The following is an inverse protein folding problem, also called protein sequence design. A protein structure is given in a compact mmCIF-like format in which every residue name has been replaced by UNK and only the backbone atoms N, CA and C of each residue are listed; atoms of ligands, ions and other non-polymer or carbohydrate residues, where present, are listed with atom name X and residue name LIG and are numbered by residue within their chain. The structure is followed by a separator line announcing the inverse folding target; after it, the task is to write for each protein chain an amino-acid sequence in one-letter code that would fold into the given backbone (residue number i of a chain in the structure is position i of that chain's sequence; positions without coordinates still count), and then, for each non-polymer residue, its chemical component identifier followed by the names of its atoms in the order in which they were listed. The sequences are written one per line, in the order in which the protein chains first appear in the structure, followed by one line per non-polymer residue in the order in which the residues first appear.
data_IF_673166173237
#
_entry.id   IF_673166173237
#
_cell.length_a   1.000
_cell.length_b   1.000
_cell.length_c   1.000
_cell.angle_alpha   90.00
_cell.angle_beta   90.00
_cell.angle_gamma   90.00
#
_symmetry.space_group_name_H-M   'P 1'
#
loop_
_entity.id
_entity.type
_entity.pdbx_description
1 polymer ?
#
# COMPACT_ATOMS: atom_id res chain seq x y z
N UNK A 1 0.84 8.71 -1.95
CA UNK A 1 0.10 9.47 -0.51
C UNK A 1 0.71 10.21 0.08
N UNK A 2 0.57 11.33 0.98
CA UNK A 2 1.11 12.27 1.67
C UNK A 2 0.47 12.21 3.47
N UNK A 3 -1.04 11.65 3.51
CA UNK A 3 -1.24 11.94 4.77
C UNK A 3 -2.45 10.62 4.53
N UNK A 4 -2.43 9.44 5.23
CA UNK A 4 -3.64 8.87 5.39
C UNK A 4 -4.93 9.21 6.09
N UNK A 5 -5.86 9.10 6.54
CA UNK A 5 -6.99 8.82 7.28
C UNK A 5 -7.26 7.61 7.63
N UNK A 6 -7.17 7.51 8.83
CA UNK A 6 -7.36 6.37 9.80
C UNK A 6 -8.84 6.33 9.77
N UNK A 7 -9.05 4.55 9.44
CA UNK A 7 -10.15 3.96 8.89
C UNK A 7 -10.28 3.55 7.34
N UNK A 8 -9.63 4.83 7.05
CA UNK A 8 -10.15 4.86 5.31
C UNK A 8 -9.61 4.08 4.49
N UNK A 9 -10.10 3.08 3.41
CA UNK A 9 -9.58 2.11 2.62
C UNK A 9 -8.64 3.05 1.49
N UNK A 10 -6.85 2.21 1.45
CA UNK A 10 -6.13 2.38 0.40
C UNK A 10 -5.91 0.92 -0.58
N UNK A 11 -5.19 1.33 -1.51
CA UNK A 11 -5.36 0.55 -2.44
C UNK A 11 -3.78 0.29 -2.29
N UNK A 12 -3.24 -0.70 -1.81
CA UNK A 12 -1.51 -1.44 -2.30
C UNK A 12 -1.50 -1.87 -3.61
N UNK A 13 -0.76 -1.54 -4.38
CA UNK A 13 -0.35 -1.81 -5.63
C UNK A 13 1.00 -2.41 -5.41
N UNK A 14 1.13 -3.61 -5.76
CA UNK A 14 2.36 -4.43 -6.01
C UNK A 14 2.44 -5.47 -7.54
N UNK A 15 3.58 -6.36 -7.42
CA UNK A 15 3.28 -7.40 -8.80
C UNK A 15 3.81 -8.61 -8.56
N UNK A 16 3.20 -9.31 -8.97
CA UNK A 16 3.44 -11.05 -8.72
C UNK A 16 4.60 -11.17 -9.42
N UNK A 17 4.74 -11.16 -10.31
CA UNK A 17 6.25 -11.29 -11.51
C UNK A 17 7.50 -10.27 -10.92
N UNK A 18 8.50 -10.76 -10.80
CA UNK A 18 10.32 -10.27 -11.17
C UNK A 18 9.80 -8.99 -12.10
N UNK A 19 9.11 -9.20 -12.95
CA UNK A 19 9.25 -8.70 -14.58
C UNK A 19 8.07 -7.68 -14.31
N UNK A 20 7.32 -7.42 -13.44
CA UNK A 20 6.76 -6.40 -12.91
C UNK A 20 5.81 -6.22 -14.05
N UNK A 21 4.79 -6.81 -14.47
CA UNK A 21 3.80 -7.45 -15.69
C UNK A 21 2.39 -7.52 -15.21
N UNK A 22 2.40 -8.48 -14.03
CA UNK A 22 1.24 -8.77 -13.26
C UNK A 22 0.84 -8.55 -12.10
N UNK A 23 0.34 -7.47 -11.83
CA UNK A 23 -0.15 -6.06 -11.22
C UNK A 23 -0.88 -6.81 -10.14
N UNK A 24 -0.92 -7.06 -8.61
CA UNK A 24 -1.72 -7.37 -7.74
C UNK A 24 -2.04 -5.68 -7.09
N UNK A 25 -3.29 -6.23 -7.07
CA UNK A 25 -3.67 -4.83 -5.56
C UNK A 25 -4.90 -5.28 -4.66
N UNK A 26 -4.25 -4.98 -3.58
CA UNK A 26 -5.10 -5.43 -2.39
C UNK A 26 -5.59 -3.87 -1.65
N UNK A 27 -6.65 -3.86 -0.94
CA UNK A 27 -7.43 -2.74 -0.23
C UNK A 27 -6.67 -2.95 1.13
N UNK A 28 -6.64 -2.52 1.50
CA UNK A 28 -5.96 -2.26 2.97
C UNK A 28 -6.69 -0.69 3.40
N UNK A 29 -6.80 -0.98 4.96
CA UNK A 29 -7.24 -0.27 6.04
C UNK A 29 -6.43 1.08 6.63
N UNK A 30 -6.10 1.82 6.49
CA UNK A 30 -5.14 2.77 7.50
C UNK A 30 -5.62 2.19 8.80
N UNK A 31 -4.44 2.34 9.87
CA UNK A 31 -4.82 1.97 11.22
C UNK A 31 -4.21 3.13 12.01
N UNK A 32 -3.46 4.28 11.38
CA UNK A 32 -2.75 4.57 11.86
C UNK A 32 -1.26 4.85 12.34
N UNK A 33 -0.69 5.69 12.85
CA UNK A 33 0.92 6.07 12.99
C UNK A 33 1.25 5.18 14.29
N UNK A 34 2.57 4.66 14.80
CA UNK A 34 3.03 4.73 15.85
C UNK A 34 2.68 3.75 16.90
N UNK A 35 1.63 2.73 16.16
CA UNK A 35 0.57 1.79 17.13
C UNK A 35 1.43 1.28 18.26
N UNK A 36 2.62 0.96 17.90
CA UNK A 36 3.67 0.12 19.08
C UNK A 36 4.56 0.60 19.24
N UNK A 37 4.99 1.92 19.72
CA UNK A 37 6.04 2.65 20.07
C UNK A 37 7.02 1.97 20.55
N UNK A 38 6.68 0.91 21.62
CA UNK A 38 7.70 0.28 22.19
C UNK A 38 8.67 -0.36 21.19
N UNK A 39 8.57 -0.76 19.76
CA UNK A 39 9.21 -1.31 19.22
C UNK A 39 9.15 -0.49 17.69
N UNK A 40 9.51 0.55 18.27
CA UNK A 40 9.58 2.00 16.82
C UNK A 40 11.18 2.60 17.74
N UNK A 41 12.06 3.00 16.14
CA UNK A 41 13.11 3.98 16.12
C UNK A 41 12.62 5.00 16.22
N UNK A 42 13.54 5.71 17.88
CA UNK A 42 12.84 7.19 17.67
C UNK A 42 13.14 8.24 16.67
N UNK A 43 12.16 9.11 16.28
CA UNK A 43 12.13 10.16 15.06
C UNK A 43 11.77 9.14 14.04
N UNK A 44 11.19 8.16 13.21
CA UNK A 44 10.58 7.52 12.86
C UNK A 44 9.06 7.28 12.90
N UNK A 45 8.15 7.78 11.84
CA UNK A 45 7.05 7.73 11.71
C UNK A 45 7.17 6.00 10.98
N UNK A 46 5.96 5.00 11.48
CA UNK A 46 5.89 3.70 11.27
C UNK A 46 3.74 4.03 10.55
N UNK A 47 4.21 3.64 9.10
CA UNK A 47 2.69 3.61 9.09
C UNK A 47 2.08 2.12 9.09
N UNK A 48 0.92 1.88 9.87
CA UNK A 48 0.51 0.80 9.51
C UNK A 48 -1.26 0.68 9.14
N UNK A 49 -1.18 -0.36 8.38
CA UNK A 49 -2.20 -0.82 7.73
C UNK A 49 -2.80 -2.40 8.44
N UNK A 50 -4.20 -2.78 7.75
CA UNK A 50 -4.55 -4.26 7.67
C UNK A 50 -5.43 -4.26 6.61
N UNK A 51 -5.34 -5.64 6.72
CA UNK A 51 -7.05 -6.27 5.91
C UNK A 51 -8.26 -5.96 6.00
N UNK A 52 -9.31 -5.44 5.21
CA UNK A 52 -10.45 -5.22 5.15
C UNK A 52 -11.31 -6.54 6.24
N UNK A 53 -10.83 -7.56 5.95
CA UNK A 53 -11.76 -8.72 7.15
C UNK A 53 -11.06 -9.00 8.15
N UNK A 54 -10.14 -7.96 8.68
CA UNK A 54 -9.47 -8.85 9.96
C UNK A 54 -10.12 -8.36 10.95
N UNK A 55 -11.07 -6.92 11.07
CA UNK A 55 -11.97 -6.08 11.71
C UNK A 55 -13.39 -6.86 11.30
N UNK A 56 -13.82 -8.14 12.27
CA UNK A 56 -15.23 -8.15 12.40
C UNK A 56 -15.62 -7.77 13.89
N UNK A 57 -16.45 -6.97 13.50
CA UNK A 57 -17.25 -6.10 14.56
C UNK A 57 -17.65 -6.96 16.32
N UNK A 58 -17.85 -8.63 15.60
CA UNK A 58 -18.56 -9.55 16.37
C UNK A 58 -17.26 -10.63 17.20
N UNK A 59 -16.10 -10.06 16.78
CA UNK A 59 -15.12 -11.12 17.09
C UNK A 59 -14.88 -9.97 18.69
N UNK A 60 -15.46 -10.17 19.94
CA UNK A 60 -15.49 -9.91 21.15
C UNK A 60 -14.72 -11.27 21.41
N UNK A 61 -13.68 -11.79 21.08
CA UNK A 61 -12.78 -13.08 21.51
C UNK A 61 -10.98 -12.57 21.40
N UNK A 62 -11.13 -12.36 23.02
CA UNK A 62 -9.64 -11.95 23.18
C UNK A 62 -8.81 -12.94 22.38
N UNK A 63 -7.45 -11.91 21.49
CA UNK A 63 -6.75 -11.79 21.21
C UNK A 63 -6.58 -12.98 19.71
N UNK A 64 -6.73 -12.79 18.47
CA UNK A 64 -6.46 -12.55 17.51
C UNK A 64 -5.52 -11.56 16.88
N UNK A 65 -4.34 -11.52 17.19
CA UNK A 65 -3.17 -10.43 16.23
C UNK A 65 -4.18 -10.10 15.29
N UNK A 66 -3.99 -8.73 15.06
CA UNK A 66 -4.60 -8.38 14.02
C UNK A 66 -3.15 -8.28 13.06
N UNK A 67 -3.14 -8.79 11.70
CA UNK A 67 -1.85 -8.53 11.02
C UNK A 67 -1.27 -7.45 10.49
N UNK A 68 -0.87 -6.42 10.91
CA UNK A 68 -0.74 -5.27 10.30
C UNK A 68 0.66 -5.35 9.39
N UNK A 69 0.22 -4.83 8.65
CA UNK A 69 1.56 -4.51 7.42
C UNK A 69 1.94 -2.86 7.73
N UNK A 70 3.43 -2.93 8.14
CA UNK A 70 4.10 -1.82 8.39
C UNK A 70 4.92 -1.28 7.42
N UNK A 71 4.63 0.15 7.28
CA UNK A 71 5.77 0.69 6.18
C UNK A 71 6.61 2.04 6.97
N UNK A 72 7.59 2.58 6.14
CA UNK A 72 8.07 3.81 6.30
C UNK A 72 7.08 5.07 5.31
N UNK A 73 7.11 6.55 5.78
CA UNK A 73 6.87 7.43 4.52
C UNK A 73 7.55 6.90 3.32
N UNK A 74 8.31 6.41 2.83
CA UNK A 74 9.25 5.98 1.33
C UNK A 74 7.79 4.55 1.06
N UNK A 75 7.11 3.71 1.77
CA UNK A 75 6.64 2.79 1.76
C UNK A 75 4.92 3.47 1.06
N UNK A 76 5.05 4.40 1.56
CA UNK A 76 3.27 4.87 1.27
C UNK A 76 3.16 5.46 -0.17
N UNK A 77 4.37 5.42 -1.21
CA UNK A 77 4.54 5.02 -2.52
C UNK A 77 3.69 4.18 -2.88
N UNK A 78 3.39 2.58 -2.55
CA UNK A 78 3.16 1.48 -2.93
C UNK A 78 1.45 1.59 -2.20
N UNK A 79 1.06 2.73 -1.68
CA UNK A 79 -0.59 2.98 -1.41
C UNK A 79 -1.26 3.61 -2.17
N UNK A 80 -2.33 3.83 -2.45
CA UNK A 80 -3.10 4.92 -3.59
C UNK A 80 -4.58 4.93 -3.14
N UNK A 81 -5.28 5.79 -3.59
CA UNK A 81 -6.61 6.02 -3.28
C UNK A 81 -7.20 4.96 -4.26
N UNK A 82 -8.37 4.64 -4.87
CA UNK A 82 -8.92 3.37 -5.62
C UNK A 82 -9.04 3.82 -7.41
N UNK A 83 -8.88 5.05 -7.30
CA UNK A 83 -8.85 5.74 -8.34
C UNK A 83 -7.83 5.88 -8.94
N UNK A 84 -6.62 6.56 -8.26
CA UNK A 84 -5.53 6.00 -8.39
C UNK A 84 -4.34 4.88 -8.92
N UNK A 85 -5.09 3.43 -7.94
CA UNK A 85 -5.01 2.27 -8.50
C UNK A 85 -5.18 1.69 -9.39
N UNK A 86 -6.49 2.01 -10.06
CA UNK A 86 -7.08 2.05 -11.16
C UNK A 86 -6.75 2.33 -12.20
N UNK A 87 -5.82 3.55 -11.78
CA UNK A 87 -5.04 4.58 -13.38
C UNK A 87 -3.97 3.47 -13.54
N UNK A 88 -3.34 3.28 -12.49
CA UNK A 88 -2.30 2.55 -12.85
C UNK A 88 -2.39 1.16 -13.30
N UNK A 89 -3.21 0.27 -13.14
CA UNK A 89 -3.88 -0.82 -13.27
C UNK A 89 -3.65 -0.34 -15.23
N UNK A 90 -4.41 0.67 -15.26
CA UNK A 90 -4.63 0.63 -16.88
C UNK A 90 -3.31 1.41 -17.30
N UNK A 91 -2.25 2.17 -17.01
CA UNK A 91 -1.38 2.04 -17.42
C UNK A 91 -0.19 0.66 -17.65
N UNK A 92 -0.44 -0.37 -16.77
CA UNK A 92 0.05 -1.73 -17.39
C UNK A 92 -0.39 -2.40 -18.37
N UNK A 93 -1.96 -2.41 -18.33
CA UNK A 93 -2.65 -2.90 -19.08
C UNK A 93 -2.22 -2.24 -20.64
N UNK A 94 -1.93 -1.34 -20.76
CA UNK A 94 -1.34 -0.14 -21.83
C UNK A 94 -0.03 -0.18 -22.20
N UNK A 95 0.68 -1.95 -21.62
CA UNK A 95 2.15 -2.22 -21.86
C UNK A 95 2.73 -0.39 -21.36
N UNK A 96 2.61 0.41 -20.59
CA UNK A 96 3.49 1.41 -20.25
C UNK A 96 4.48 0.73 -19.05
N UNK A 97 5.83 0.76 -19.24
CA UNK A 97 6.97 0.46 -18.32
C UNK A 97 7.20 1.72 -17.16
N UNK A 98 6.07 0.82 -15.88
CA UNK A 98 5.90 1.19 -14.71
C UNK A 98 7.12 1.80 -13.84
N UNK A 99 8.66 1.29 -14.13
CA UNK A 99 9.57 1.06 -13.78
C UNK A 99 10.25 2.23 -13.69
N UNK A 100 10.06 2.82 -15.06
CA UNK A 100 10.65 4.03 -15.48
C UNK A 100 10.08 5.51 -15.27
N UNK A 101 10.94 6.67 -15.09
CA UNK A 101 9.97 7.07 -14.44
C UNK A 101 9.38 8.33 -15.54
N UNK A 102 8.53 8.80 -15.49
CA UNK A 102 7.52 9.99 -16.41
C UNK A 102 8.48 10.46 -17.25
N UNK A 103 8.47 10.41 -18.56
CA UNK A 103 9.50 11.50 -19.53
C UNK A 103 10.82 10.31 -20.01
N UNK A 104 10.45 9.23 -19.63
CA UNK A 104 11.82 8.11 -20.16
C UNK A 104 11.39 7.50 -22.31
N UNK A 105 11.41 8.76 -22.78
CA UNK A 105 11.26 8.62 -23.91
C UNK A 105 12.83 7.05 -24.13
N UNK A 106 11.86 6.33 -24.75
CA UNK A 106 13.17 5.43 -25.41
C UNK A 106 13.77 5.83 -26.42
N UNK A 107 15.12 6.81 -26.30
CA UNK A 107 15.94 6.63 -27.56
C UNK A 107 16.13 5.25 -27.79
N UNK A 108 15.64 4.36 -28.26
CA UNK A 108 16.24 3.32 -29.07
C UNK A 108 16.49 3.81 -31.08
N UNK A 109 17.93 4.08 -30.45
CA UNK A 109 18.69 4.14 -31.81
C UNK A 109 18.80 2.62 -32.94
#
# INVERSE_FOLDING_TARGET
MKNPQTGEAYYRVSFVDSDLTIPRVEPMIFAGTNIYPEHEEPGLISYYFHHPHEVRPDDISDHLPVDYYRCTEDGLSSYYSLVEAIAMLALVVAGVDLTRPPGSRGLDL
#
